data_IF_148112340953
#
_entry.id   IF_148112340953
#
_cell.length_a   1.000
_cell.length_b   1.000
_cell.length_c   1.000
_cell.angle_alpha   90.00
_cell.angle_beta   90.00
_cell.angle_gamma   90.00
#
_symmetry.space_group_name_H-M   'P 1'
#
loop_
_entity.id
_entity.type
_entity.pdbx_description
1 polymer ?
#
# COMPACT_ATOMS: atom_id res chain seq x y z
N UNK A 1 3.06 -18.77 -16.19
CA UNK A 1 3.44 -18.36 -16.11
C UNK A 1 3.20 -18.40 -15.50
N UNK A 2 3.30 -17.66 -15.11
CA UNK A 2 3.28 -17.51 -14.47
C UNK A 2 3.23 -16.24 -14.12
N UNK A 3 2.88 -16.51 -14.05
CA UNK A 3 2.12 -15.12 -13.05
C UNK A 3 3.14 -14.91 -12.54
N UNK A 4 2.93 -14.35 -13.17
CA UNK A 4 3.58 -13.97 -11.56
C UNK A 4 2.96 -13.53 -10.90
N UNK A 5 3.36 -14.07 -9.64
CA UNK A 5 1.85 -13.67 -8.77
C UNK A 5 2.87 -12.55 -8.04
N UNK A 6 1.44 -11.43 -7.85
CA UNK A 6 2.69 -10.25 -7.14
C UNK A 6 1.32 -10.28 -5.69
N UNK A 7 2.32 -10.56 -4.46
CA UNK A 7 2.26 -10.54 -3.09
C UNK A 7 1.10 -9.28 -3.24
N UNK A 8 0.31 -9.27 -1.86
CA UNK A 8 -0.39 -7.82 -1.99
C UNK A 8 -1.15 -8.57 -0.51
N UNK A 9 -1.41 -7.26 -0.14
CA UNK A 9 -2.47 -6.91 1.28
C UNK A 9 -3.14 -5.72 0.92
N UNK A 10 -4.20 -6.39 2.18
CA UNK A 10 -5.21 -4.81 2.07
C UNK A 10 -5.09 -4.43 3.30
N UNK A 11 -4.61 -3.19 4.07
CA UNK A 11 -5.04 -2.23 5.48
C UNK A 11 -5.75 -1.59 5.76
N UNK A 12 -6.38 -1.65 6.87
CA UNK A 12 -7.38 -1.15 7.14
C UNK A 12 -7.08 0.50 8.42
N UNK A 13 -6.70 1.66 8.01
CA UNK A 13 -6.28 2.51 9.13
C UNK A 13 -7.25 3.59 9.27
N UNK A 14 -7.21 4.23 9.89
CA UNK A 14 -8.05 5.32 10.39
C UNK A 14 -7.08 6.92 9.94
N UNK A 15 -5.49 6.35 9.87
CA UNK A 15 -5.00 7.57 9.53
C UNK A 15 -3.83 7.13 8.08
N UNK A 16 -4.48 7.01 7.14
CA UNK A 16 -4.05 6.31 5.80
C UNK A 16 -2.64 7.17 5.44
N UNK A 17 -3.08 8.63 5.96
CA UNK A 17 -1.98 8.97 5.27
C UNK A 17 -0.46 8.81 5.76
N UNK A 18 -0.40 8.77 7.21
CA UNK A 18 0.30 8.03 8.23
C UNK A 18 0.73 6.60 8.22
N UNK A 19 0.07 5.92 7.84
CA UNK A 19 0.26 4.08 7.83
C UNK A 19 0.90 4.32 6.73
N UNK A 20 0.38 4.70 5.24
CA UNK A 20 1.30 5.03 3.91
C UNK A 20 2.87 5.23 4.39
N UNK A 21 3.03 6.23 4.59
CA UNK A 21 4.04 6.85 4.80
C UNK A 21 5.06 6.06 5.73
N UNK A 22 4.55 5.47 6.92
CA UNK A 22 5.34 4.66 7.57
C UNK A 22 5.73 2.80 6.84
N UNK A 23 5.06 2.82 5.92
CA UNK A 23 5.16 1.30 5.16
C UNK A 23 5.97 2.17 3.68
N UNK A 24 6.37 3.50 3.44
CA UNK A 24 7.03 3.97 2.56
C UNK A 24 8.14 3.68 3.05
N UNK A 25 8.26 4.39 4.83
CA UNK A 25 9.65 4.24 4.97
C UNK A 25 10.34 3.03 5.29
N UNK A 26 9.50 1.93 6.10
CA UNK A 26 10.17 1.09 6.91
C UNK A 26 10.39 -0.18 5.92
N UNK A 27 9.66 -0.45 5.02
CA UNK A 27 9.19 -1.43 3.87
C UNK A 27 10.37 -1.06 2.67
N UNK A 28 10.19 0.49 2.35
CA UNK A 28 10.83 0.70 0.89
C UNK A 28 10.00 0.75 -0.25
N UNK A 29 8.50 0.81 0.19
CA UNK A 29 7.54 0.90 -0.99
C UNK A 29 7.54 2.24 -1.69
N UNK A 30 7.09 2.28 -3.15
CA UNK A 30 6.40 3.42 -3.17
C UNK A 30 5.01 3.34 -3.92
N UNK A 31 5.02 5.22 -3.06
CA UNK A 31 3.24 5.48 -3.01
C UNK A 31 2.91 5.74 -4.79
N UNK A 32 2.28 4.87 -5.57
CA UNK A 32 1.64 4.97 -6.70
C UNK A 32 0.39 5.69 -7.23
N UNK A 33 -0.50 5.96 -5.61
CA UNK A 33 -1.57 6.39 -6.44
C UNK A 33 -2.21 6.81 -4.74
N UNK A 34 -2.79 8.14 -4.39
CA UNK A 34 -3.20 8.93 -3.39
C UNK A 34 -4.48 9.32 -3.28
N UNK A 35 -5.36 9.05 -3.01
CA UNK A 35 -6.46 9.76 -2.74
C UNK A 35 -7.61 10.05 -1.27
N UNK A 36 -8.39 10.23 -1.35
CA UNK A 36 -8.55 10.30 0.19
C UNK A 36 -8.81 9.65 1.26
N UNK A 37 -9.50 8.22 0.57
CA UNK A 37 -10.27 7.17 0.71
C UNK A 37 -9.28 5.73 1.12
N UNK A 38 -8.00 5.92 0.17
CA UNK A 38 -6.91 4.37 0.30
C UNK A 38 -5.85 5.41 -0.70
N UNK A 39 -4.30 4.56 -0.44
CA UNK A 39 -3.04 4.78 -0.70
C UNK A 39 -2.85 3.47 -1.66
N UNK A 40 -2.43 3.29 -2.89
CA UNK A 40 -1.59 1.96 -3.44
C UNK A 40 -0.01 2.69 -3.18
N UNK A 41 0.59 1.16 -2.49
CA UNK A 41 1.86 1.14 -2.20
C UNK A 41 2.41 0.01 -3.54
N UNK A 42 4.09 0.35 -3.62
CA UNK A 42 4.18 -0.64 -4.91
C UNK A 42 5.72 -0.68 -4.66
N UNK A 43 6.32 -1.92 -4.24
CA UNK A 43 7.52 -2.26 -4.29
C UNK A 43 7.52 -3.51 -5.55
N UNK A 44 8.54 -3.93 -5.85
CA UNK A 44 8.84 -4.76 -7.02
C UNK A 44 8.09 -6.07 -6.61
N UNK A 45 7.61 -6.54 -7.31
CA UNK A 45 6.65 -8.24 -6.63
C UNK A 45 5.70 -7.72 -5.62
N UNK A 46 5.74 -6.86 -5.19
CA UNK A 46 4.28 -6.27 -4.08
C UNK A 46 3.82 -5.37 -4.35
N UNK A 47 2.17 -5.15 -3.56
CA UNK A 47 1.49 -3.95 -3.85
C UNK A 47 0.66 -4.24 -1.97
N UNK A 48 0.93 -2.85 -1.86
CA UNK A 48 0.23 -2.60 -0.28
C UNK A 48 -0.71 -1.88 -1.02
N UNK A 49 -2.32 -1.80 0.10
CA UNK A 49 -3.48 -1.29 -0.30
C UNK A 49 -3.90 -0.57 1.28
N UNK A 50 -3.64 0.69 1.30
CA UNK A 50 -3.84 1.07 2.62
C UNK A 50 -5.22 1.68 2.80
N UNK A 51 -6.93 1.27 3.44
CA UNK A 51 -7.59 1.74 3.07
C UNK A 51 -8.05 2.36 4.17
N UNK A 52 -9.06 3.33 3.94
CA UNK A 52 -9.41 4.26 5.22
C UNK A 52 -10.39 3.24 6.10
N UNK A 53 -10.30 3.42 7.16
CA UNK A 53 -11.30 2.92 8.21
C UNK A 53 -11.96 3.65 8.83
N UNK A 54 -13.55 3.14 8.76
CA UNK A 54 -14.63 4.58 9.24
C UNK A 54 -15.47 3.81 9.99
#
# INVERSE_FOLDING_TARGET
MSQSIVAGAVVYAKDIARVSRFYAQVCGLEIVHEVADHVVLEAEGYELVVVSMR
#
